data_IF_542638567525
#
_entry.id   IF_542638567525
#
_cell.length_a   1.000
_cell.length_b   1.000
_cell.length_c   1.000
_cell.angle_alpha   90.00
_cell.angle_beta   90.00
_cell.angle_gamma   90.00
#
_symmetry.space_group_name_H-M   'P 1'
#
loop_
_entity.id
_entity.type
_entity.pdbx_description
1 polymer ?
#
# COMPACT_ATOMS: atom_id res chain seq x y z
N UNK A 1 -24.31 -5.86 15.32
CA UNK A 1 -24.71 -4.69 16.12
C UNK A 1 -23.17 -4.43 16.48
N UNK A 2 -22.92 -5.08 17.36
CA UNK A 2 -21.23 -4.53 17.72
C UNK A 2 -20.51 -4.32 16.42
N UNK A 3 -20.28 -5.44 15.52
CA UNK A 3 -20.18 -5.66 14.58
C UNK A 3 -20.36 -4.52 13.59
N UNK A 4 -21.67 -3.61 13.30
CA UNK A 4 -21.75 -2.25 12.63
C UNK A 4 -20.47 -1.24 12.29
N UNK A 5 -19.33 -1.24 13.43
CA UNK A 5 -18.89 -0.66 13.89
C UNK A 5 -17.24 -0.86 13.47
N UNK A 6 -17.17 -2.43 12.85
CA UNK A 6 -15.99 -2.44 12.71
C UNK A 6 -15.48 -2.44 10.99
N UNK A 7 -14.30 -1.66 11.15
CA UNK A 7 -13.67 -1.44 9.57
C UNK A 7 -13.21 -2.83 9.42
N UNK A 8 -13.03 -2.85 8.23
CA UNK A 8 -12.41 -4.75 7.41
C UNK A 8 -11.83 -3.54 6.56
N UNK A 9 -10.54 -4.69 6.63
CA UNK A 9 -9.10 -4.13 5.97
C UNK A 9 -9.19 -5.63 5.03
N UNK A 10 -8.72 -5.79 3.77
CA UNK A 10 -8.30 -6.74 3.29
C UNK A 10 -7.29 -6.55 2.44
N UNK A 11 -6.00 -7.24 2.67
CA UNK A 11 -4.74 -7.56 2.28
C UNK A 11 -4.51 -7.99 0.66
N UNK A 12 -4.23 -7.72 0.12
CA UNK A 12 -3.82 -8.10 -1.38
C UNK A 12 -2.34 -7.93 -2.22
N UNK A 13 -1.89 -8.82 -2.67
CA UNK A 13 -0.57 -8.99 -3.57
C UNK A 13 -0.53 -9.55 -4.72
N UNK A 14 0.21 -8.90 -5.59
CA UNK A 14 0.43 -9.47 -7.17
C UNK A 14 0.09 -11.12 -7.54
N UNK A 15 0.54 -11.86 -6.62
CA UNK A 15 0.12 -12.98 -7.04
C UNK A 15 -1.36 -13.55 -6.68
N UNK A 16 -1.70 -12.94 -5.84
CA UNK A 16 -2.95 -13.51 -4.71
C UNK A 16 -4.44 -12.66 -5.68
N UNK A 17 -3.65 -11.82 -5.76
CA UNK A 17 -4.83 -11.16 -6.44
C UNK A 17 -6.57 -11.19 -7.37
N UNK A 18 -7.66 -11.09 -7.06
CA UNK A 18 -8.45 -11.28 -7.66
C UNK A 18 -9.74 -10.60 -7.69
N UNK A 19 -10.16 -9.93 -8.56
CA UNK A 19 -10.82 -8.82 -8.93
C UNK A 19 -12.09 -9.15 -8.69
N UNK A 20 -12.52 -10.37 -9.58
CA UNK A 20 -14.04 -10.68 -8.71
C UNK A 20 -14.07 -11.25 -7.21
N UNK A 21 -13.32 -11.44 -6.83
CA UNK A 21 -13.56 -12.00 -5.17
C UNK A 21 -13.52 -10.64 -4.95
N UNK A 22 -13.04 -9.53 -4.66
CA UNK A 22 -13.16 -8.47 -4.49
C UNK A 22 -14.20 -7.40 -4.64
N UNK A 23 -14.73 -7.56 -6.06
CA UNK A 23 -16.07 -7.23 -6.50
C UNK A 23 -17.46 -7.63 -5.66
N UNK A 24 -17.27 -9.14 -5.09
CA UNK A 24 -17.91 -9.94 -4.42
C UNK A 24 -18.24 -9.60 -2.87
N UNK A 25 -17.16 -9.04 -2.46
CA UNK A 25 -16.79 -8.34 -1.03
C UNK A 25 -16.90 -7.07 -0.91
N UNK A 26 -17.16 -6.42 -1.68
CA UNK A 26 -16.82 -4.27 -2.03
C UNK A 26 -17.58 -3.82 -0.64
N UNK A 27 -19.07 -4.43 -0.70
CA UNK A 27 -20.20 -3.90 0.52
C UNK A 27 -19.97 -4.13 1.75
N UNK A 28 -18.98 -4.70 1.83
CA UNK A 28 -18.70 -5.63 3.46
C UNK A 28 -16.78 -4.77 3.65
N UNK A 29 -16.00 -4.63 2.88
CA UNK A 29 -14.96 -3.68 3.02
C UNK A 29 -14.75 -2.87 2.82
N UNK A 30 -13.23 -1.71 3.90
CA UNK A 30 -13.64 -0.39 3.98
C UNK A 30 -12.49 0.11 3.37
N UNK A 31 -11.14 -0.87 3.37
CA UNK A 31 -9.94 -0.58 2.74
C UNK A 31 -9.03 -1.74 2.26
N UNK A 32 -8.23 -1.72 1.11
CA UNK A 32 -7.84 -2.59 0.89
C UNK A 32 -6.67 -2.23 0.70
N UNK A 33 -5.50 -2.93 1.70
CA UNK A 33 -3.84 -2.67 1.30
C UNK A 33 -3.53 -3.84 0.26
N UNK A 34 -2.57 -3.18 -0.55
CA UNK A 34 -1.76 -3.74 -1.68
C UNK A 34 -0.82 -4.14 -1.60
N UNK A 35 0.12 -5.04 -1.35
CA UNK A 35 1.71 -5.29 -0.94
C UNK A 35 2.21 -5.55 -2.50
N UNK A 36 3.19 -4.65 -2.45
CA UNK A 36 3.84 -4.80 -3.71
C UNK A 36 5.18 -5.38 -3.75
N UNK A 37 5.32 -5.82 -2.39
CA UNK A 37 6.54 -6.58 -2.03
C UNK A 37 8.01 -6.01 -2.46
N UNK A 38 8.22 -4.78 -2.61
CA UNK A 38 9.07 -3.96 -3.69
C UNK A 38 10.66 -4.45 -2.84
N UNK A 39 10.49 -4.79 -1.11
CA UNK A 39 11.53 -5.10 -0.57
C UNK A 39 12.65 -5.92 -1.08
N UNK A 40 12.43 -6.70 -2.24
CA UNK A 40 12.99 -7.70 -3.18
C UNK A 40 13.63 -6.66 -3.84
N UNK A 41 12.89 -6.04 -4.38
CA UNK A 41 13.65 -4.66 -5.83
C UNK A 41 14.32 -3.71 -5.57
N UNK A 42 15.19 -3.03 -6.09
CA UNK A 42 15.98 -1.74 -6.01
C UNK A 42 14.61 -0.56 -5.97
N UNK A 43 13.96 -1.11 -7.02
CA UNK A 43 12.79 0.04 -7.50
C UNK A 43 11.53 -0.16 -7.39
N UNK A 44 10.75 0.18 -7.64
CA UNK A 44 8.81 0.22 -8.29
C UNK A 44 8.80 0.11 -9.89
N UNK A 45 10.03 0.59 -10.47
CA UNK A 45 9.92 1.09 -11.43
C UNK A 45 10.44 -0.24 -12.27
N UNK A 46 11.26 -1.17 -11.82
CA UNK A 46 11.41 -2.60 -12.20
C UNK A 46 10.71 -3.37 -11.64
N UNK A 47 9.97 -3.32 -11.09
CA UNK A 47 9.31 -4.13 -10.42
C UNK A 47 7.94 -4.38 -11.10
N UNK A 48 7.65 -5.50 -12.11
CA UNK A 48 6.18 -5.97 -12.21
C UNK A 48 5.06 -4.76 -12.92
N UNK A 49 5.28 -3.39 -13.26
CA UNK A 49 4.81 -2.55 -12.88
C UNK A 49 3.83 -2.58 -14.05
N UNK A 50 3.51 -3.20 -15.02
CA UNK A 50 2.29 -3.47 -15.46
C UNK A 50 0.97 -4.38 -15.02
N UNK A 51 1.55 -5.21 -14.56
CA UNK A 51 0.97 -5.94 -13.76
C UNK A 51 0.30 -5.51 -12.17
N UNK A 52 1.00 -4.60 -11.36
CA UNK A 52 0.44 -3.69 -10.75
C UNK A 52 -0.04 -2.64 -11.32
N UNK A 53 -0.02 -1.85 -12.01
CA UNK A 53 -0.36 -0.47 -12.55
C UNK A 53 -2.11 -1.18 -12.86
N UNK A 54 -2.26 -2.62 -13.74
CA UNK A 54 -3.73 -3.27 -14.10
C UNK A 54 -4.50 -3.55 -12.77
N UNK A 55 -3.72 -4.26 -11.78
CA UNK A 55 -4.26 -5.02 -10.55
C UNK A 55 -4.75 -3.22 -9.52
N UNK A 56 -3.92 -2.52 -9.54
CA UNK A 56 -4.42 -0.79 -8.80
C UNK A 56 -5.42 -0.34 -9.50
N UNK A 57 -5.24 -0.07 -10.89
CA UNK A 57 -6.33 0.47 -11.37
C UNK A 57 -7.98 -0.29 -11.62
N UNK A 58 -7.92 -2.02 -11.34
CA UNK A 58 -8.73 -2.35 -11.20
C UNK A 58 -9.36 -2.22 -9.69
N UNK A 59 -8.90 -1.96 -8.58
CA UNK A 59 -9.01 -1.56 -7.24
C UNK A 59 -9.97 -0.39 -7.48
N UNK A 60 -9.00 0.57 -7.81
CA UNK A 60 -9.57 2.24 -7.61
C UNK A 60 -11.15 1.89 -8.72
N UNK A 61 -11.30 1.32 -9.47
CA UNK A 61 -12.94 1.39 -9.82
C UNK A 61 -13.91 0.57 -9.06
N UNK A 62 -13.33 0.24 -8.05
CA UNK A 62 -14.25 -0.06 -7.08
C UNK A 62 -14.47 0.28 -5.79
N UNK A 63 -13.76 1.93 -5.85
CA UNK A 63 -13.96 3.22 -5.00
C UNK A 63 -14.18 2.59 -3.54
N UNK A 64 -12.93 1.81 -3.17
CA UNK A 64 -12.59 1.36 -1.81
C UNK A 64 -11.38 1.91 -1.57
N UNK A 65 -10.68 2.63 -0.61
CA UNK A 65 -9.77 3.05 0.07
C UNK A 65 -9.29 2.57 -0.21
N UNK A 66 -7.72 2.46 -0.72
CA UNK A 66 -6.34 1.64 -1.48
C UNK A 66 -5.19 2.05 -0.42
N UNK A 67 -4.77 1.55 0.37
CA UNK A 67 -3.42 1.32 0.70
C UNK A 67 -2.42 0.60 0.36
N UNK A 68 -0.94 1.24 -0.26
CA UNK A 68 0.08 0.52 -0.61
C UNK A 68 0.93 0.17 0.39
N UNK A 69 1.76 -1.13 0.75
CA UNK A 69 2.78 -1.09 1.09
C UNK A 69 3.47 -2.20 0.47
N UNK A 70 4.46 -2.91 1.23
CA UNK A 70 5.34 -4.10 0.45
C UNK A 70 6.98 -3.18 0.47
N UNK A 71 7.26 -3.08 1.55
CA UNK A 71 8.84 -2.73 1.53
C UNK A 71 9.15 -1.06 1.09
N UNK A 72 8.10 -0.17 1.38
CA UNK A 72 8.28 1.03 1.43
C UNK A 72 8.79 2.07 2.48
N UNK A 73 9.87 2.72 1.95
CA UNK A 73 10.79 3.80 2.68
C UNK A 73 10.83 4.73 2.23
N UNK A 74 11.22 6.14 2.78
CA UNK A 74 11.36 7.10 2.29
C UNK A 74 11.35 7.40 1.15
N UNK A 75 12.17 6.95 0.02
CA UNK A 75 12.55 7.27 -1.42
C UNK A 75 11.35 6.62 -2.38
N UNK A 76 10.73 5.14 -2.07
CA UNK A 76 10.15 4.70 -2.17
C UNK A 76 8.79 4.72 -2.47
N UNK A 77 8.54 5.33 -1.59
CA UNK A 77 7.23 6.29 -0.92
C UNK A 77 7.02 7.34 -2.05
N UNK A 78 7.84 7.92 -2.63
CA UNK A 78 7.86 9.45 -3.39
C UNK A 78 7.14 8.63 -4.48
N UNK A 79 8.11 7.82 -5.12
CA UNK A 79 7.61 6.73 -6.48
C UNK A 79 6.02 5.99 -6.01
N UNK A 80 6.16 5.73 -5.21
CA UNK A 80 4.43 4.93 -5.38
C UNK A 80 2.99 6.23 -5.27
N UNK A 81 3.76 7.05 -4.47
CA UNK A 81 2.41 7.77 -4.58
C UNK A 81 2.42 9.10 -5.92
N UNK A 82 3.59 9.33 -6.45
CA UNK A 82 3.87 9.60 -7.46
C UNK A 82 2.79 8.86 -8.84
N UNK A 83 3.13 7.31 -8.79
CA UNK A 83 3.48 6.41 -10.10
C UNK A 83 1.99 5.48 -9.81
N UNK A 84 1.53 5.90 -8.66
CA UNK A 84 0.47 4.67 -8.29
C UNK A 84 -0.70 5.37 -7.37
N UNK A 85 -0.76 6.55 -7.16
CA UNK A 85 -1.69 7.49 -6.59
C UNK A 85 -2.83 6.80 -5.16
N UNK A 86 -2.06 6.32 -4.50
CA UNK A 86 -2.65 5.77 -3.44
C UNK A 86 -3.53 6.34 -2.16
N UNK A 87 -4.24 6.10 -1.54
CA UNK A 87 -5.20 7.13 -0.74
C UNK A 87 -3.98 7.13 0.62
N UNK A 88 -3.27 6.07 0.68
CA UNK A 88 -2.23 6.04 1.98
C UNK A 88 -1.33 4.98 1.76
N UNK A 89 -0.10 5.19 2.67
CA UNK A 89 0.73 4.48 2.36
C UNK A 89 0.69 3.80 3.46
N UNK A 90 1.05 2.38 3.75
CA UNK A 90 1.69 1.74 4.54
C UNK A 90 3.03 1.15 4.81
N UNK A 91 3.67 1.53 5.69
CA UNK A 91 4.79 1.30 6.03
C UNK A 91 5.64 0.82 7.28
N UNK A 92 6.16 0.08 8.24
CA UNK A 92 6.72 -0.71 8.90
C UNK A 92 8.19 -0.38 8.96
N UNK A 93 9.05 -1.36 8.11
CA UNK A 93 10.20 -1.80 8.17
C UNK A 93 11.02 -0.67 7.62
N UNK A 94 10.91 0.07 7.08
CA UNK A 94 11.23 1.09 6.43
C UNK A 94 11.51 2.22 7.56
N UNK A 95 10.79 2.01 8.66
CA UNK A 95 11.15 3.36 9.58
C UNK A 95 11.60 2.77 10.67
N UNK A 96 12.27 1.52 10.67
CA UNK A 96 12.95 0.25 11.81
C UNK A 96 13.91 0.97 12.04
N UNK A 97 14.73 0.96 13.09
CA UNK A 97 15.92 1.05 13.59
C UNK A 97 16.93 -0.17 13.69
N UNK A 98 18.13 -0.80 13.33
CA UNK A 98 18.65 -1.87 13.90
C UNK A 98 18.31 -2.64 15.13
N UNK A 99 17.58 -2.35 15.79
CA UNK A 99 16.37 -2.66 17.56
C UNK A 99 15.22 -3.18 16.77
N UNK A 100 15.00 -2.91 15.64
CA UNK A 100 13.03 -3.29 14.97
C UNK A 100 12.83 -2.68 15.82
N UNK A 101 12.96 -1.14 16.20
CA UNK A 101 11.64 -0.03 17.14
C UNK A 101 12.17 0.73 15.86
N UNK A 102 10.61 1.49 16.21
CA UNK A 102 9.80 2.74 15.31
C UNK A 102 10.76 3.75 15.26
N UNK A 103 12.00 4.19 14.55
CA UNK A 103 12.79 5.36 14.22
C UNK A 103 11.89 7.29 14.30
N UNK A 104 11.78 7.88 15.33
CA UNK A 104 11.61 9.01 15.24
C UNK A 104 11.82 9.71 14.26
N UNK A 105 13.70 9.92 13.96
CA UNK A 105 14.17 10.37 13.50
C UNK A 105 13.79 9.85 11.48
N UNK A 106 13.83 8.46 11.38
CA UNK A 106 13.41 7.95 10.15
C UNK A 106 11.94 8.09 9.91
N UNK A 107 10.82 8.45 10.50
CA UNK A 107 9.67 8.64 10.56
C UNK A 107 9.23 10.55 10.59
N UNK A 108 10.22 11.38 10.63
CA UNK A 108 10.13 12.89 10.55
C UNK A 108 10.68 12.78 9.04
N UNK A 109 12.09 12.28 8.69
CA UNK A 109 12.40 12.27 7.29
C UNK A 109 11.10 11.27 6.16
N UNK A 110 10.43 10.87 6.81
CA UNK A 110 9.32 10.05 5.93
C UNK A 110 8.43 10.93 5.71
N UNK A 111 7.67 11.01 6.51
CA UNK A 111 6.87 12.65 6.43
C UNK A 111 7.09 14.09 5.81
N UNK A 112 8.27 14.39 5.62
CA UNK A 112 9.01 15.49 4.80
C UNK A 112 8.73 14.78 3.59
N UNK A 113 9.24 13.62 3.12
CA UNK A 113 9.14 13.59 1.66
C UNK A 113 8.32 13.35 1.64
N UNK A 114 6.84 12.50 2.49
CA UNK A 114 5.74 11.95 1.55
C UNK A 114 5.11 13.31 0.63
N UNK A 115 5.36 14.29 2.05
CA UNK A 115 4.51 15.75 1.97
C UNK A 115 5.02 16.57 0.80
N UNK A 116 5.81 16.03 0.21
CA UNK A 116 6.21 16.65 -1.18
C UNK A 116 6.15 15.83 -2.28
N UNK A 117 5.48 14.86 -2.55
CA UNK A 117 5.07 13.63 -3.53
C UNK A 117 3.99 14.43 -4.27
#
# INVERSE_FOLDING_TARGET
KAFKRLKIGIAVNPENFNINYLKDIKKIINVIYYDLNVYKTKSIKTYALKKCLTQIQSIKNLFIPLYIGGGINEQKATEVIKLLKPDGIDVSRGLKNSRNIISSRKLKKFLQQVSVA
#
